data_IF_695484351558
#
_entry.id   IF_695484351558
#
_cell.length_a   1.000
_cell.length_b   1.000
_cell.length_c   1.000
_cell.angle_alpha   90.00
_cell.angle_beta   90.00
_cell.angle_gamma   90.00
#
_symmetry.space_group_name_H-M   'P 1'
#
loop_
_entity.id
_entity.type
_entity.pdbx_description
1 polymer ?
#
# COMPACT_ATOMS: atom_id res chain seq x y z
N UNK A 1 -16.32 -8.04 3.35
CA UNK A 1 -16.45 -6.80 3.63
C UNK A 1 -14.92 -6.28 2.84
N UNK A 2 -13.71 -6.69 3.09
CA UNK A 2 -12.40 -6.11 2.03
C UNK A 2 -12.34 -6.78 0.96
N UNK A 3 -13.01 -8.48 0.95
CA UNK A 3 -13.45 -8.79 -0.52
C UNK A 3 -14.24 -8.19 -1.38
N UNK A 4 -15.41 -7.61 -1.09
CA UNK A 4 -16.12 -6.94 -2.30
C UNK A 4 -15.60 -5.81 -3.19
N UNK A 5 -14.52 -4.95 -1.79
CA UNK A 5 -13.43 -3.72 -2.76
C UNK A 5 -12.40 -4.37 -3.70
N UNK A 6 -12.26 -5.22 -3.23
CA UNK A 6 -11.02 -5.70 -4.21
C UNK A 6 -11.86 -6.32 -6.13
N UNK A 7 -12.66 -7.02 -5.37
CA UNK A 7 -13.53 -7.42 -6.37
C UNK A 7 -13.73 -6.37 -7.83
N UNK A 8 -14.85 -5.52 -6.72
CA UNK A 8 -15.27 -3.97 -7.90
C UNK A 8 -13.80 -3.23 -8.21
N UNK A 9 -12.42 -3.40 -8.02
CA UNK A 9 -11.60 -2.41 -8.23
C UNK A 9 -10.94 -3.56 -9.60
N UNK A 10 -11.38 -4.16 -9.48
CA UNK A 10 -10.74 -5.22 -11.00
C UNK A 10 -9.60 -6.11 -10.52
N UNK A 11 -9.04 -6.02 -9.04
CA UNK A 11 -8.10 -6.56 -8.08
C UNK A 11 -7.87 -7.61 -7.45
N UNK A 12 -7.02 -8.88 -7.75
CA UNK A 12 -7.71 -9.86 -7.04
C UNK A 12 -6.01 -10.17 -6.28
N UNK A 13 -5.89 -9.72 -5.43
CA UNK A 13 -4.64 -10.03 -4.51
C UNK A 13 -4.51 -8.98 -3.44
N UNK A 14 -3.97 -9.44 -2.19
CA UNK A 14 -3.41 -8.81 -0.93
C UNK A 14 -1.94 -9.28 -0.86
N UNK A 15 -0.95 -7.71 -0.78
CA UNK A 15 -1.74 -6.86 0.13
C UNK A 15 -1.82 -5.78 -1.07
N UNK A 16 -2.71 -4.91 -0.74
CA UNK A 16 -3.15 -3.46 -0.88
C UNK A 16 -2.96 -2.23 -0.45
N UNK A 17 -2.44 -1.16 -0.70
CA UNK A 17 -1.84 -0.11 0.34
C UNK A 17 -2.40 1.07 -0.79
N UNK A 18 -2.79 1.95 0.70
CA UNK A 18 -3.09 3.18 0.16
C UNK A 18 -2.49 4.13 1.00
N UNK A 19 -1.40 5.16 0.02
CA UNK A 19 -0.82 6.31 0.79
C UNK A 19 -0.82 7.39 0.12
N UNK A 20 -1.36 8.69 0.54
CA UNK A 20 -2.22 9.73 0.50
C UNK A 20 -2.69 9.59 -0.85
N UNK A 21 -3.87 8.82 -1.23
CA UNK A 21 -4.69 8.87 -2.26
C UNK A 21 -4.14 7.55 -3.17
N UNK A 22 -2.49 7.11 -3.08
CA UNK A 22 -1.58 6.61 -4.28
C UNK A 22 -1.52 5.49 -3.98
N UNK A 23 -2.28 4.30 -4.84
CA UNK A 23 -2.13 3.08 -4.87
C UNK A 23 -1.21 2.16 -4.64
N UNK A 24 -1.02 1.34 -3.84
CA UNK A 24 0.15 0.07 -4.47
C UNK A 24 -0.18 -1.06 -4.26
N UNK A 25 0.14 -2.05 -5.41
CA UNK A 25 -0.60 -3.33 -5.43
C UNK A 25 0.45 -4.94 -5.52
N UNK A 26 -0.29 -5.75 -4.68
CA UNK A 26 1.18 -6.80 -4.53
C UNK A 26 2.30 -6.26 -3.83
N UNK A 27 2.80 -7.62 -3.30
CA UNK A 27 3.76 -7.55 -2.42
C UNK A 27 5.19 -7.17 -2.86
N UNK A 28 5.53 -7.18 -4.01
CA UNK A 28 6.14 -6.36 -4.86
C UNK A 28 6.28 -5.01 -4.83
N UNK A 29 4.86 -4.32 -4.19
CA UNK A 29 5.14 -2.57 -3.89
C UNK A 29 5.57 -2.46 -2.83
N UNK A 30 5.53 -3.16 -1.52
CA UNK A 30 6.00 -3.23 -0.65
C UNK A 30 6.84 -2.17 -0.11
N UNK A 31 8.19 -2.28 -0.56
CA UNK A 31 9.44 -1.47 -0.93
C UNK A 31 9.03 -0.29 -1.73
N UNK A 32 8.42 0.10 -2.73
CA UNK A 32 7.85 1.00 -3.12
C UNK A 32 6.78 2.30 -2.32
N UNK A 33 5.90 1.76 -1.69
CA UNK A 33 5.45 2.57 -0.70
C UNK A 33 5.55 3.07 0.18
N UNK A 34 6.89 2.08 0.70
CA UNK A 34 8.08 2.57 2.06
C UNK A 34 8.66 3.53 1.69
N UNK A 35 9.74 3.30 0.48
CA UNK A 35 10.43 4.36 -0.05
C UNK A 35 9.40 6.06 -0.32
N UNK A 36 8.32 6.11 -0.90
CA UNK A 36 7.14 7.18 -0.94
C UNK A 36 6.74 7.63 0.56
N UNK A 37 7.02 6.98 1.45
CA UNK A 37 6.31 7.36 3.03
C UNK A 37 7.74 8.02 3.38
N UNK A 38 8.81 7.31 3.23
CA UNK A 38 10.15 7.93 3.29
C UNK A 38 9.77 9.52 2.11
N UNK A 39 10.10 9.88 1.27
CA UNK A 39 9.85 10.78 0.93
C UNK A 39 9.16 11.96 1.35
N UNK A 40 8.23 11.25 2.44
CA UNK A 40 7.11 12.03 3.10
C UNK A 40 7.29 12.41 4.69
N UNK A 41 8.58 11.73 4.85
CA UNK A 41 9.38 12.13 6.54
C UNK A 41 8.77 10.66 6.90
N UNK A 42 8.55 9.58 6.62
CA UNK A 42 8.16 8.71 7.94
C UNK A 42 9.68 7.89 7.87
N UNK A 43 9.51 8.16 9.57
CA UNK A 43 11.17 7.71 10.21
C UNK A 43 10.69 6.19 10.96
N UNK A 44 11.82 5.82 10.93
CA UNK A 44 11.47 4.15 12.21
C UNK A 44 11.41 4.98 13.49
N UNK A 45 10.64 4.04 14.11
CA UNK A 45 10.26 3.93 15.17
C UNK A 45 11.48 3.51 16.34
N UNK A 46 11.46 4.11 16.97
CA UNK A 46 12.59 3.58 18.04
C UNK A 46 11.43 2.70 19.25
N UNK A 47 12.92 1.92 19.48
CA UNK A 47 12.56 0.15 19.93
C UNK A 47 11.86 0.48 21.49
#
# INVERSE_FOLDING_TARGET
ANQAALDAAGHWGVPTLVFEGEPFFGQDRIAMVRWRMEQKGLSRRDA
#
